data_IF_176690362020
#
_entry.id   IF_176690362020
#
_cell.length_a   1.000
_cell.length_b   1.000
_cell.length_c   1.000
_cell.angle_alpha   90.00
_cell.angle_beta   90.00
_cell.angle_gamma   90.00
#
_symmetry.space_group_name_H-M   'P 1'
#
loop_
_entity.id
_entity.type
_entity.pdbx_description
1 polymer ?
#
# COMPACT_ATOMS: atom_id res chain seq x y z
N UNK A 1 16.86 1.54 -1.52
CA UNK A 1 15.63 0.53 -1.64
C UNK A 1 14.47 1.78 -2.33
N UNK A 2 13.92 1.10 -3.15
CA UNK A 2 12.80 1.81 -3.79
C UNK A 2 12.01 2.88 -3.44
N UNK A 3 11.91 4.06 -3.69
CA UNK A 3 10.37 4.51 -2.66
C UNK A 3 9.53 4.42 -3.99
N UNK A 4 8.51 3.62 -3.12
CA UNK A 4 7.27 3.35 -3.75
C UNK A 4 5.97 4.31 -4.15
N UNK A 5 6.36 5.38 -3.18
CA UNK A 5 5.57 6.41 -3.22
C UNK A 5 5.46 7.13 -4.39
N UNK A 6 6.92 7.81 -4.58
CA UNK A 6 7.56 7.98 -5.73
C UNK A 6 7.66 7.69 -7.15
N UNK A 7 7.63 5.96 -7.21
CA UNK A 7 7.15 4.97 -8.52
C UNK A 7 6.10 4.98 -8.61
N UNK A 8 4.94 5.44 -8.02
CA UNK A 8 3.35 5.12 -8.00
C UNK A 8 2.78 6.55 -8.80
N UNK A 9 3.60 7.65 -8.11
CA UNK A 9 3.63 9.25 -8.94
C UNK A 9 4.06 9.43 -10.00
N UNK A 10 5.34 8.66 -10.46
CA UNK A 10 6.02 9.03 -11.79
C UNK A 10 5.28 7.95 -12.90
N UNK A 11 5.01 7.02 -12.26
CA UNK A 11 4.03 5.67 -12.92
C UNK A 11 3.11 6.29 -13.70
N UNK A 12 3.20 6.29 -15.25
CA UNK A 12 2.06 6.63 -16.55
C UNK A 12 1.46 5.57 -16.58
N UNK A 13 0.12 5.08 -16.55
CA UNK A 13 -0.94 4.25 -16.35
C UNK A 13 -1.98 4.36 -18.39
N UNK A 14 -1.13 3.52 -19.05
CA UNK A 14 -2.09 3.35 -20.72
C UNK A 14 -3.52 3.43 -20.15
N UNK A 15 -4.43 4.24 -21.19
CA UNK A 15 -5.60 4.08 -21.24
C UNK A 15 -6.18 2.52 -21.53
N UNK A 16 -7.17 2.02 -20.89
CA UNK A 16 -7.62 1.03 -20.54
C UNK A 16 -7.10 -0.17 -19.74
N UNK A 17 -5.69 0.82 -19.16
CA UNK A 17 -5.23 -0.44 -18.41
C UNK A 17 -5.29 -0.01 -16.42
N UNK A 18 -4.53 -0.65 -15.65
CA UNK A 18 -4.56 -0.51 -14.47
C UNK A 18 -3.27 -1.01 -13.94
N UNK A 19 -3.01 -0.27 -12.54
CA UNK A 19 -1.48 -0.51 -12.06
C UNK A 19 -1.58 -0.84 -10.76
N UNK A 20 -1.03 -2.07 -10.38
CA UNK A 20 -1.24 -2.47 -8.69
C UNK A 20 0.00 -2.74 -8.07
N UNK A 21 -0.34 -1.86 -7.15
CA UNK A 21 0.81 -2.20 -5.83
C UNK A 21 0.13 -3.09 -4.56
N UNK A 22 0.92 -4.60 -4.04
CA UNK A 22 1.01 -4.55 -3.56
C UNK A 22 1.44 -4.27 -2.09
N UNK A 23 0.72 -3.51 -0.90
CA UNK A 23 1.04 -2.54 0.19
C UNK A 23 1.42 -4.05 1.56
N UNK A 24 1.11 -5.45 1.26
CA UNK A 24 0.92 -6.33 1.79
C UNK A 24 0.15 -6.82 2.75
N UNK A 25 -0.33 -7.63 3.36
CA UNK A 25 -1.76 -8.15 3.81
C UNK A 25 -2.56 -7.93 2.43
N UNK A 26 -4.23 -7.62 2.99
CA UNK A 26 -4.88 -7.41 1.85
C UNK A 26 -4.99 -5.91 1.79
N UNK A 27 -3.91 -4.87 1.63
CA UNK A 27 -3.49 -3.71 1.04
C UNK A 27 -2.61 -3.40 -0.21
N UNK A 28 -3.52 -2.68 -1.24
CA UNK A 28 -3.06 -2.56 -2.63
C UNK A 28 -3.03 -0.81 -2.43
N UNK A 29 -2.49 -0.40 -3.67
CA UNK A 29 -2.27 1.21 -4.43
C UNK A 29 -3.03 0.84 -5.97
N UNK A 30 -4.14 1.34 -6.61
CA UNK A 30 -4.71 0.77 -7.76
C UNK A 30 -4.10 2.45 -8.55
N UNK A 31 -3.32 2.59 -9.34
CA UNK A 31 -3.31 3.69 -10.08
C UNK A 31 -3.66 3.80 -11.46
N UNK A 32 -4.79 4.51 -12.31
CA UNK A 32 -5.87 4.68 -13.34
C UNK A 32 -5.15 5.51 -14.07
N UNK A 33 -5.26 5.22 -15.11
CA UNK A 33 -4.66 6.14 -16.34
C UNK A 33 -5.35 7.46 -16.36
N UNK A 34 -6.11 8.06 -15.10
CA UNK A 34 -6.48 9.38 -15.56
C UNK A 34 -5.58 9.78 -14.15
N UNK A 35 -4.52 9.58 -13.84
CA UNK A 35 -3.63 9.45 -12.76
C UNK A 35 -4.38 9.39 -11.31
N UNK A 36 -5.67 9.18 -11.16
CA UNK A 36 -6.23 8.70 -9.60
C UNK A 36 -5.48 7.88 -9.22
N UNK A 37 -5.29 8.02 -8.31
CA UNK A 37 -4.58 6.55 -7.05
C UNK A 37 -5.78 5.94 -6.16
N UNK A 38 -5.93 4.84 -6.15
CA UNK A 38 -6.56 4.77 -4.91
C UNK A 38 -6.53 3.78 -3.59
N UNK A 39 -6.23 3.66 -2.63
CA UNK A 39 -5.95 2.65 -1.87
C UNK A 39 -6.69 2.00 -1.16
N UNK A 40 -6.32 0.74 -0.93
CA UNK A 40 -7.65 -0.28 -0.82
C UNK A 40 -7.03 -0.80 0.97
N UNK A 41 -7.68 -0.74 1.94
CA UNK A 41 -6.70 -1.93 2.98
C UNK A 41 -5.59 -1.32 2.99
N UNK A 42 -5.16 0.13 3.16
CA UNK A 42 -3.74 0.36 3.58
C UNK A 42 -3.56 0.50 4.88
N UNK A 43 -3.28 -0.90 5.94
CA UNK A 43 -2.83 -0.83 6.90
C UNK A 43 -1.45 -0.95 6.61
N UNK A 44 -0.75 0.42 6.90
CA UNK A 44 0.63 1.46 6.96
C UNK A 44 1.18 1.24 8.65
N UNK A 45 0.41 0.53 9.64
CA UNK A 45 1.01 0.45 10.79
C UNK A 45 1.15 -0.93 11.34
N UNK A 46 1.02 -1.08 12.86
CA UNK A 46 1.73 -2.26 13.60
C UNK A 46 -0.01 -2.02 14.84
N UNK A 47 -0.87 -1.61 14.29
CA UNK A 47 -2.07 -1.52 15.32
C UNK A 47 -2.74 -2.92 15.35
N UNK A 48 -2.49 -3.56 14.49
CA UNK A 48 -3.33 -4.96 14.82
C UNK A 48 -2.70 -5.94 15.52
N UNK A 49 -1.35 -5.73 15.87
CA UNK A 49 -0.67 -6.77 16.95
C UNK A 49 -1.24 -6.05 18.21
N UNK A 50 -1.51 -4.23 18.20
CA UNK A 50 -1.42 -4.25 19.79
C UNK A 50 -3.01 -4.00 20.13
N UNK A 51 -4.23 -4.02 19.07
CA UNK A 51 -5.68 -4.18 19.21
C UNK A 51 -6.17 -5.94 19.34
N UNK A 52 -5.50 -6.67 18.60
CA UNK A 52 -5.97 -7.84 18.55
C UNK A 52 -4.93 -8.61 19.36
N UNK A 53 -4.65 -8.28 20.57
CA UNK A 53 -4.34 -9.36 21.68
C UNK A 53 -2.68 -10.07 21.56
N UNK A 54 -1.70 -9.83 20.23
CA UNK A 54 -0.53 -9.86 20.09
C UNK A 54 -1.36 -11.47 18.90
N UNK A 55 0.06 -11.55 19.29
CA UNK A 55 0.51 -12.58 17.94
C UNK A 55 0.71 -13.09 16.67
N UNK A 56 1.39 -13.78 16.13
CA UNK A 56 1.99 -14.32 14.71
C UNK A 56 1.40 -13.83 14.06
N UNK A 57 -0.04 -13.97 13.93
CA UNK A 57 -1.36 -13.70 12.81
C UNK A 57 -1.53 -12.17 12.55
N UNK A 58 -1.55 -11.69 13.73
CA UNK A 58 -1.70 -10.31 14.01
C UNK A 58 -0.46 -9.34 13.65
N UNK A 59 0.55 -10.24 13.65
CA UNK A 59 1.71 -8.99 13.72
C UNK A 59 2.11 -8.93 12.13
N UNK A 60 2.50 -8.01 11.81
CA UNK A 60 3.11 -7.60 10.34
C UNK A 60 4.55 -7.98 10.42
N UNK A 61 4.88 -8.78 9.34
CA UNK A 61 5.95 -9.44 9.53
C UNK A 61 7.15 -8.51 8.36
N UNK A 62 6.48 -7.64 7.37
CA UNK A 62 7.30 -6.96 6.56
C UNK A 62 6.97 -5.33 6.97
N UNK A 63 8.26 -4.52 6.81
CA UNK A 63 7.56 -2.67 6.76
C UNK A 63 7.36 -2.77 6.07
N UNK A 64 5.90 -1.65 6.48
CA UNK A 64 4.92 -1.10 5.18
C UNK A 64 5.80 -0.12 4.16
N UNK A 65 5.22 -0.66 2.61
CA UNK A 65 6.38 -0.08 1.71
C UNK A 65 5.86 1.59 1.40
N UNK A 66 5.10 2.11 2.01
CA UNK A 66 4.71 3.53 2.26
C UNK A 66 4.65 3.85 3.78
N UNK A 67 4.82 4.95 3.55
CA UNK A 67 4.30 5.68 4.79
C UNK A 67 3.28 6.48 5.36
N UNK A 68 2.71 6.31 5.94
CA UNK A 68 1.08 6.47 6.32
C UNK A 68 1.01 8.52 6.19
N UNK A 69 1.77 9.17 5.78
CA UNK A 69 1.85 10.39 5.02
C UNK A 69 1.82 10.65 3.93
N UNK A 70 2.38 9.38 2.84
CA UNK A 70 2.25 9.74 1.38
C UNK A 70 0.85 9.04 1.27
N UNK A 71 -0.32 8.33 1.44
CA UNK A 71 -1.44 7.57 1.47
C UNK A 71 -3.16 8.92 1.76
#
# INVERSE_FOLDING_TARGET
>A
MMNLAATLAALQVAPGSLAIAWLGQAGFALKLSNHQLIYVDAYLSNMCETTLRGGVLSKRLLPPPLEASAV
#
